data_IF_783276722018
#
_entry.id   IF_783276722018
#
_cell.length_a   1.000
_cell.length_b   1.000
_cell.length_c   1.000
_cell.angle_alpha   90.00
_cell.angle_beta   90.00
_cell.angle_gamma   90.00
#
_symmetry.space_group_name_H-M   'P 1'
#
loop_
_entity.id
_entity.type
_entity.pdbx_description
1 polymer ?
#
# COMPACT_ATOMS: atom_id res chain seq x y z
N UNK A 1 4.13 4.95 -33.99
CA UNK A 1 3.74 6.30 -33.53
C UNK A 1 1.95 6.60 -33.50
N UNK A 2 1.66 6.50 -35.09
CA UNK A 2 0.41 6.50 -34.93
C UNK A 2 -0.56 5.62 -34.28
N UNK A 3 -0.55 4.38 -33.97
CA UNK A 3 -1.66 3.97 -33.24
C UNK A 3 -1.54 4.44 -31.62
N UNK A 4 -0.38 4.79 -30.93
CA UNK A 4 -0.73 5.70 -29.76
C UNK A 4 -1.65 6.75 -29.55
N UNK A 5 -2.06 7.29 -30.84
CA UNK A 5 -2.55 8.58 -30.99
C UNK A 5 -4.16 7.97 -31.04
N UNK A 6 -4.60 7.14 -31.57
CA UNK A 6 -5.83 6.83 -31.87
C UNK A 6 -6.08 6.00 -30.59
N UNK A 7 -5.53 5.64 -30.09
CA UNK A 7 -6.07 4.46 -28.68
C UNK A 7 -6.03 5.92 -27.39
N UNK A 8 -5.51 7.29 -27.97
CA UNK A 8 -5.18 7.99 -26.61
C UNK A 8 -7.00 9.28 -27.30
N UNK A 9 -7.40 9.33 -28.60
CA UNK A 9 -8.36 9.91 -29.02
C UNK A 9 -9.64 9.10 -28.76
N UNK A 10 -10.05 7.62 -28.95
CA UNK A 10 -11.02 7.31 -28.50
C UNK A 10 -11.13 7.11 -26.88
N UNK A 11 -10.18 6.73 -26.06
CA UNK A 11 -10.09 6.99 -24.79
C UNK A 11 -10.79 8.13 -24.49
N UNK A 12 -10.58 9.45 -25.38
CA UNK A 12 -10.68 11.23 -25.00
C UNK A 12 -12.13 11.58 -25.29
N UNK A 13 -12.68 10.43 -26.63
CA UNK A 13 -13.99 10.34 -26.99
C UNK A 13 -14.75 9.97 -25.79
N UNK A 14 -14.71 8.63 -25.21
CA UNK A 14 -15.27 7.75 -24.62
C UNK A 14 -15.44 8.57 -22.79
N UNK A 15 -14.28 9.58 -22.31
CA UNK A 15 -14.43 10.21 -21.74
C UNK A 15 -15.11 11.38 -21.45
N UNK A 16 -15.10 12.24 -23.08
CA UNK A 16 -15.99 13.17 -23.34
C UNK A 16 -17.34 12.80 -23.38
N UNK A 17 -17.82 11.69 -23.86
CA UNK A 17 -18.57 11.57 -24.22
C UNK A 17 -19.79 10.72 -22.42
N UNK A 18 -19.08 10.57 -21.81
CA UNK A 18 -19.08 10.44 -20.39
C UNK A 18 -19.19 11.92 -19.62
N UNK A 19 -18.26 12.56 -20.07
CA UNK A 19 -18.64 14.14 -19.70
C UNK A 19 -19.71 14.75 -18.62
N UNK A 20 -20.52 14.41 -19.84
CA UNK A 20 -21.96 14.83 -19.94
C UNK A 20 -23.07 14.12 -19.07
N UNK A 21 -22.67 13.01 -18.27
CA UNK A 21 -23.36 12.32 -16.96
C UNK A 21 -22.91 12.89 -15.99
N UNK A 22 -21.33 13.49 -16.13
CA UNK A 22 -21.03 14.03 -14.83
C UNK A 22 -21.05 15.22 -14.23
N UNK A 23 -22.43 16.05 -14.40
CA UNK A 23 -22.68 16.69 -13.54
C UNK A 23 -22.27 16.85 -12.43
N UNK A 24 -21.61 18.25 -12.48
CA UNK A 24 -20.61 18.32 -10.70
C UNK A 24 -22.10 18.78 -10.04
N UNK A 25 -22.22 18.14 -9.10
CA UNK A 25 -23.08 18.54 -8.11
C UNK A 25 -22.33 19.55 -7.49
N UNK A 26 -22.82 20.81 -7.60
CA UNK A 26 -22.00 21.98 -6.97
C UNK A 26 -22.97 21.92 -5.55
N UNK A 27 -22.38 20.68 -4.87
CA UNK A 27 -22.61 20.56 -3.71
C UNK A 27 -20.98 20.51 -2.56
N UNK A 28 -20.68 21.98 -2.44
CA UNK A 28 -19.85 21.68 -1.59
C UNK A 28 -20.42 21.69 -0.10
N UNK A 29 -19.89 20.37 -0.08
CA UNK A 29 -20.38 19.76 1.40
C UNK A 29 -21.06 20.60 2.72
N UNK A 30 -21.87 20.69 2.93
CA UNK A 30 -22.36 21.36 4.38
C UNK A 30 -21.55 20.96 5.25
N UNK A 31 -20.96 22.57 5.94
CA UNK A 31 -19.98 21.79 6.88
C UNK A 31 -20.23 20.32 8.58
N UNK A 32 -21.88 20.26 8.18
CA UNK A 32 -21.98 18.68 8.71
C UNK A 32 -21.69 17.32 8.05
N UNK A 33 -21.31 17.69 6.50
CA UNK A 33 -21.39 16.61 5.72
C UNK A 33 -19.52 16.65 5.67
N UNK A 34 -18.79 18.10 5.83
CA UNK A 34 -17.69 17.63 5.77
C UNK A 34 -16.81 17.02 7.36
N UNK A 35 -17.57 17.33 8.67
CA UNK A 35 -16.96 16.60 9.60
C UNK A 35 -17.77 14.99 9.48
N UNK A 36 -18.61 14.60 9.12
CA UNK A 36 -19.26 13.02 9.10
C UNK A 36 -17.99 12.51 8.00
N UNK A 37 -17.21 13.35 6.72
CA UNK A 37 -16.72 12.45 5.47
C UNK A 37 -15.45 12.73 6.10
N UNK A 38 -14.44 13.38 7.42
CA UNK A 38 -13.67 13.84 7.81
C UNK A 38 -13.86 12.29 8.78
N UNK A 39 -14.67 12.24 9.33
CA UNK A 39 -15.06 11.45 10.75
C UNK A 39 -15.11 9.81 9.76
N UNK A 40 -15.43 9.52 8.69
CA UNK A 40 -15.44 8.52 7.89
C UNK A 40 -13.95 8.12 7.49
N UNK A 41 -12.97 9.00 7.16
CA UNK A 41 -12.03 9.38 6.33
C UNK A 41 -10.71 8.65 7.47
N UNK A 42 -11.29 9.15 8.83
CA UNK A 42 -10.05 9.07 9.76
C UNK A 42 -10.62 7.63 10.43
N UNK A 43 -11.83 7.31 10.80
CA UNK A 43 -12.75 5.82 11.55
C UNK A 43 -12.57 4.62 10.63
N UNK A 44 -11.98 4.59 9.31
CA UNK A 44 -12.40 3.09 8.64
C UNK A 44 -13.50 2.34 8.61
N UNK A 45 -14.22 2.52 9.80
CA UNK A 45 -15.59 2.22 10.09
C UNK A 45 -16.22 3.01 9.31
N UNK A 46 -16.65 2.01 7.72
CA UNK A 46 -17.66 2.20 7.13
C UNK A 46 -18.59 1.42 7.70
N UNK A 47 -19.91 2.29 8.31
CA UNK A 47 -21.00 1.23 8.11
C UNK A 47 -21.14 0.61 7.08
N UNK A 48 -21.92 -0.82 7.04
CA UNK A 48 -22.65 -1.21 5.93
C UNK A 48 -23.40 -0.24 5.24
N UNK A 49 -24.12 0.55 5.77
CA UNK A 49 -25.58 1.68 5.77
C UNK A 49 -24.83 2.34 4.25
N UNK A 50 -22.95 2.86 4.03
CA UNK A 50 -22.67 3.10 2.80
C UNK A 50 -23.42 2.85 1.60
N UNK A 51 -23.84 1.56 1.95
CA UNK A 51 -24.89 0.85 0.64
C UNK A 51 -25.97 1.73 0.76
N UNK A 52 -26.56 3.12 0.05
CA UNK A 52 -27.58 3.66 0.10
C UNK A 52 -28.25 3.37 -0.77
N UNK A 53 -29.47 3.52 -0.26
CA UNK A 53 -30.81 2.80 -0.56
C UNK A 53 -31.11 4.24 -1.61
N UNK A 54 -30.49 4.34 -2.25
CA UNK A 54 -30.41 6.14 -3.48
C UNK A 54 -30.23 5.20 -4.52
N UNK A 55 -31.64 5.47 -5.57
CA UNK A 55 -31.25 4.96 -6.92
C UNK A 55 -30.22 5.19 -7.91
N UNK A 56 -29.38 6.62 -7.80
CA UNK A 56 -28.20 7.08 -8.34
C UNK A 56 -27.24 6.25 -7.65
N UNK A 57 -26.75 5.61 -6.66
CA UNK A 57 -26.05 4.51 -6.59
C UNK A 57 -26.09 3.04 -7.12
N UNK A 58 -26.33 3.08 -8.74
CA UNK A 58 -26.50 2.15 -9.96
C UNK A 58 -25.31 1.94 -10.09
N UNK A 59 -24.64 2.96 -10.25
CA UNK A 59 -22.81 2.79 -10.62
C UNK A 59 -22.19 2.42 -9.21
N UNK A 60 -21.42 1.28 -9.42
CA UNK A 60 -20.85 0.58 -8.50
C UNK A 60 -19.39 1.12 -7.51
N UNK A 61 -19.77 2.60 -7.58
CA UNK A 61 -18.37 3.80 -7.46
C UNK A 61 -19.35 5.05 -6.37
N UNK A 62 -18.09 5.00 -5.56
CA UNK A 62 -18.44 6.42 -4.82
C UNK A 62 -17.27 7.51 -4.83
N UNK A 63 -18.10 8.46 -5.00
CA UNK A 63 -16.85 9.94 -5.02
C UNK A 63 -16.99 10.68 -4.02
N UNK A 64 -15.99 11.10 -3.37
CA UNK A 64 -16.10 11.53 -2.00
C UNK A 64 -14.96 12.72 -2.33
N UNK A 65 -15.33 14.33 -1.92
CA UNK A 65 -13.85 15.26 -1.91
C UNK A 65 -14.12 15.70 -0.24
N UNK A 66 -12.31 15.03 -0.06
CA UNK A 66 -11.50 15.30 1.69
C UNK A 66 -10.57 16.18 1.37
N UNK A 67 -11.28 17.29 2.24
CA UNK A 67 -10.12 18.55 1.68
C UNK A 67 -9.03 18.86 0.59
N UNK A 68 -9.65 18.87 -0.39
CA UNK A 68 -9.44 19.01 -1.79
C UNK A 68 -9.08 17.94 -2.93
N UNK A 69 -8.56 16.91 -1.57
CA UNK A 69 -8.48 15.22 -2.40
C UNK A 69 -9.56 14.67 -2.73
N UNK A 70 -9.96 14.47 -4.23
CA UNK A 70 -10.68 13.62 -4.56
C UNK A 70 -10.44 11.72 -4.31
N UNK A 71 -11.40 11.43 -3.89
CA UNK A 71 -11.43 9.71 -3.49
C UNK A 71 -12.31 8.85 -4.07
N UNK A 72 -12.10 7.81 -4.65
CA UNK A 72 -13.29 7.47 -5.69
C UNK A 72 -13.12 5.86 -4.96
N UNK A 73 -14.61 5.36 -4.19
CA UNK A 73 -14.05 4.07 -3.80
C UNK A 73 -15.15 3.24 -4.79
N UNK A 74 -14.63 2.14 -4.70
CA UNK A 74 -15.49 1.07 -5.73
C UNK A 74 -15.41 0.12 -5.03
N UNK A 75 -17.04 -0.08 -5.22
CA UNK A 75 -17.93 -0.97 -4.58
C UNK A 75 -18.25 -2.66 -5.65
N UNK A 76 -18.35 -2.16 -7.00
CA UNK A 76 -18.38 -3.10 -7.47
C UNK A 76 -17.25 -3.88 -8.06
N UNK A 77 -17.26 -5.26 -8.37
CA UNK A 77 -16.12 -6.06 -9.15
C UNK A 77 -16.29 -5.38 -10.57
N UNK A 78 -17.06 -5.33 -11.21
CA UNK A 78 -17.02 -4.83 -12.32
C UNK A 78 -16.51 -3.86 -13.03
N UNK A 79 -16.56 -2.64 -12.29
CA UNK A 79 -15.77 -1.27 -11.91
C UNK A 79 -14.39 -1.27 -11.51
N UNK A 80 -14.26 -1.96 -10.45
CA UNK A 80 -12.57 -2.93 -10.36
C UNK A 80 -12.22 -3.08 -11.21
N UNK A 81 -13.02 -4.04 -11.73
CA UNK A 81 -12.14 -4.62 -13.04
C UNK A 81 -11.90 -3.62 -14.31
N UNK A 82 -12.58 -2.89 -14.72
CA UNK A 82 -12.67 -1.93 -15.49
C UNK A 82 -11.36 -0.84 -15.19
N UNK A 83 -11.44 0.01 -13.83
CA UNK A 83 -10.66 0.83 -13.47
C UNK A 83 -8.77 0.55 -13.24
N UNK A 84 -8.94 -0.80 -12.82
CA UNK A 84 -7.73 -1.34 -12.28
C UNK A 84 -7.05 -2.52 -13.15
N UNK A 85 -7.59 -3.41 -14.36
CA UNK A 85 -7.76 -4.24 -15.32
C UNK A 85 -7.41 -3.51 -16.58
N UNK A 86 -8.51 -2.78 -17.13
CA UNK A 86 -8.88 -2.17 -18.73
C UNK A 86 -8.28 -0.93 -18.81
N UNK A 87 -8.36 -0.18 -17.51
CA UNK A 87 -7.50 1.25 -17.21
C UNK A 87 -6.61 1.41 -16.19
N UNK A 88 -5.95 0.45 -16.44
CA UNK A 88 -4.82 0.04 -15.48
C UNK A 88 -3.44 1.04 -15.52
N UNK A 89 -3.49 1.12 -17.29
CA UNK A 89 -2.35 2.21 -17.11
C UNK A 89 -2.42 3.82 -17.19
N UNK A 90 -3.39 3.87 -16.57
CA UNK A 90 -4.04 5.30 -15.89
C UNK A 90 -4.20 5.01 -14.58
N UNK A 91 -4.83 3.99 -13.90
CA UNK A 91 -4.71 4.17 -12.64
C UNK A 91 -3.58 3.29 -12.27
N UNK A 92 -2.55 3.49 -12.34
CA UNK A 92 -1.82 2.24 -11.70
C UNK A 92 -0.91 3.30 -11.14
N UNK A 93 -0.93 4.70 -10.73
CA UNK A 93 -0.14 5.63 -9.85
C UNK A 93 -0.60 5.54 -8.38
N UNK A 94 0.51 5.74 -7.37
CA UNK A 94 0.57 5.68 -6.52
C UNK A 94 0.05 7.54 -5.61
N UNK A 95 -0.84 7.57 -4.63
CA UNK A 95 -0.92 8.79 -4.02
C UNK A 95 0.47 9.13 -3.20
N UNK A 96 0.96 10.54 -3.29
CA UNK A 96 2.16 10.69 -2.85
C UNK A 96 2.36 10.32 -1.07
N UNK A 97 2.84 9.28 -0.67
CA UNK A 97 2.84 8.88 1.08
C UNK A 97 4.10 9.64 1.29
N UNK A 98 4.06 11.45 1.67
CA UNK A 98 5.29 12.40 1.77
C UNK A 98 5.94 11.77 3.06
N UNK A 99 5.35 10.97 4.08
CA UNK A 99 5.89 10.60 5.00
C UNK A 99 6.76 9.60 5.26
N UNK A 100 6.68 8.23 4.24
CA UNK A 100 7.45 7.52 4.25
C UNK A 100 8.60 7.72 2.69
N UNK A 101 7.68 8.12 1.96
CA UNK A 101 8.91 8.33 0.63
C UNK A 101 10.18 9.15 0.73
N UNK A 102 9.17 10.65 1.27
CA UNK A 102 10.55 11.71 1.24
C UNK A 102 10.94 12.04 2.80
N UNK A 103 9.99 11.78 3.62
CA UNK A 103 10.68 12.18 4.70
C UNK A 103 11.63 10.95 5.43
N UNK A 104 10.85 9.64 5.43
CA UNK A 104 11.97 8.44 6.02
C UNK A 104 12.60 8.20 4.54
N UNK A 105 12.76 8.85 3.29
CA UNK A 105 13.50 8.10 2.37
C UNK A 105 12.99 6.73 1.93
N UNK A 106 11.70 6.31 2.30
CA UNK A 106 11.77 4.87 2.05
C UNK A 106 10.80 4.56 0.50
N UNK A 107 11.60 4.24 -0.54
CA UNK A 107 10.58 3.89 -1.49
C UNK A 107 10.70 2.66 -1.98
N UNK A 108 10.31 1.23 -1.37
CA UNK A 108 10.30 0.06 -1.97
C UNK A 108 9.41 0.22 -3.17
N UNK A 109 9.21 -0.98 -4.10
CA UNK A 109 8.39 -1.08 -4.95
C UNK A 109 6.83 -0.61 -4.44
N UNK A 110 6.09 -0.85 -3.81
CA UNK A 110 4.69 -0.66 -3.67
C UNK A 110 4.52 0.61 -3.36
N UNK A 111 5.50 1.18 -2.89
CA UNK A 111 5.46 2.98 -2.11
C UNK A 111 5.55 4.15 -3.55
N UNK A 112 6.08 3.07 -4.47
CA UNK A 112 6.65 4.18 -5.45
C UNK A 112 5.73 4.41 -6.40
N UNK A 113 5.68 5.68 -6.68
CA UNK A 113 4.76 5.90 -7.97
C UNK A 113 5.18 5.61 -9.35
N UNK A 114 4.49 5.22 -10.28
CA UNK A 114 4.27 4.65 -11.57
C UNK A 114 5.64 5.38 -12.48
N UNK A 115 6.43 4.37 -12.56
CA UNK A 115 7.55 5.15 -13.81
C UNK A 115 8.46 4.57 -13.93
N UNK A 116 9.49 4.45 -14.61
CA UNK A 116 10.59 3.43 -15.42
C UNK A 116 11.16 2.57 -14.04
N UNK A 117 11.63 3.42 -13.22
CA UNK A 117 11.89 2.56 -11.68
C UNK A 117 11.27 1.96 -10.88
N UNK A 118 9.85 1.71 -11.37
CA UNK A 118 8.86 0.99 -11.40
C UNK A 118 8.85 -0.41 -11.63
N UNK A 119 8.97 0.12 -13.09
CA UNK A 119 9.02 -1.04 -13.85
C UNK A 119 10.43 -1.90 -13.66
N UNK A 120 11.32 -0.92 -13.87
CA UNK A 120 12.37 -2.00 -13.61
C UNK A 120 12.52 -2.67 -12.66
N UNK A 121 12.39 -2.43 -11.53
CA UNK A 121 11.94 -3.09 -10.24
C UNK A 121 11.18 -4.38 -10.48
N UNK A 122 9.87 -3.91 -11.24
CA UNK A 122 8.73 -5.17 -11.18
C UNK A 122 9.52 -6.13 -12.06
N UNK A 123 10.02 -5.67 -12.96
CA UNK A 123 10.95 -6.75 -14.30
C UNK A 123 12.05 -7.50 -13.43
N UNK A 124 12.60 -7.13 -12.39
CA UNK A 124 13.67 -8.01 -12.23
C UNK A 124 13.05 -8.71 -10.93
N UNK A 125 12.10 -8.24 -10.24
CA UNK A 125 11.39 -9.19 -9.28
C UNK A 125 10.56 -10.11 -10.21
N UNK A 126 10.24 -10.17 -11.30
CA UNK A 126 9.27 -11.12 -12.10
C UNK A 126 10.20 -12.00 -12.52
N UNK A 127 11.74 -11.44 -12.52
CA UNK A 127 12.33 -12.57 -13.48
C UNK A 127 13.26 -13.41 -12.37
N UNK A 128 13.56 -13.29 -11.30
CA UNK A 128 13.70 -13.72 -9.66
C UNK A 128 12.29 -14.60 -9.39
N UNK A 129 11.52 -13.95 -9.33
CA UNK A 129 9.80 -15.28 -8.33
C UNK A 129 8.89 -15.37 -9.28
N UNK A 130 9.20 -14.88 -10.57
CA UNK A 130 8.52 -15.31 -11.68
C UNK A 130 7.82 -16.95 -11.65
N UNK A 131 7.16 -17.21 -12.19
CA UNK A 131 6.46 -18.72 -12.08
C UNK A 131 7.46 -19.56 -13.15
N UNK A 132 8.58 -19.28 -13.62
CA UNK A 132 9.47 -20.30 -14.04
C UNK A 132 10.38 -20.50 -12.97
N UNK A 133 10.40 -20.03 -12.05
CA UNK A 133 12.25 -20.06 -10.87
C UNK A 133 10.79 -20.42 -9.66
N UNK A 134 9.53 -20.59 -9.78
CA UNK A 134 8.97 -21.22 -9.09
C UNK A 134 9.42 -22.98 -8.79
N UNK A 135 9.23 -23.62 -9.43
CA UNK A 135 10.01 -24.87 -9.31
C UNK A 135 11.64 -25.22 -8.46
N UNK A 136 12.25 -24.41 -8.36
CA UNK A 136 13.34 -24.17 -7.94
C UNK A 136 12.98 -23.72 -6.44
N UNK A 137 12.24 -23.11 -6.04
CA UNK A 137 12.02 -22.30 -4.27
C UNK A 137 10.88 -23.62 -3.64
N UNK A 138 10.64 -24.74 -4.48
CA UNK A 138 9.70 -26.03 -4.11
C UNK A 138 9.98 -26.62 -3.30
N UNK A 139 11.54 -27.23 -3.00
CA UNK A 139 12.14 -27.84 -2.32
C UNK A 139 12.33 -27.46 -0.83
N UNK A 140 12.67 -26.29 -0.66
CA UNK A 140 13.13 -24.97 -0.24
C UNK A 140 11.85 -25.02 1.03
N UNK A 141 10.88 -24.87 0.32
CA UNK A 141 9.31 -24.80 0.92
C UNK A 141 9.06 -25.91 2.00
N UNK A 142 9.27 -27.18 1.05
CA UNK A 142 8.73 -28.22 1.68
C UNK A 142 10.15 -28.78 2.84
N UNK A 143 11.05 -27.91 2.65
CA UNK A 143 11.98 -28.37 3.86
C UNK A 143 11.18 -27.67 5.07
N UNK A 144 10.99 -26.34 5.18
CA UNK A 144 10.28 -25.27 5.89
C UNK A 144 8.93 -25.64 6.52
N UNK A 145 7.98 -26.12 5.80
CA UNK A 145 6.73 -26.82 5.95
C UNK A 145 7.02 -27.61 6.68
N UNK A 146 7.76 -28.98 6.88
CA UNK A 146 7.97 -29.88 8.03
C UNK A 146 8.24 -29.22 8.91
N UNK A 147 9.17 -28.23 9.19
CA UNK A 147 9.42 -27.81 10.31
C UNK A 147 8.20 -27.11 11.27
N UNK A 148 7.50 -26.20 10.07
CA UNK A 148 6.23 -26.03 10.64
C UNK A 148 5.31 -26.66 11.08
N UNK A 149 5.21 -28.02 10.52
CA UNK A 149 3.86 -29.03 11.22
C UNK A 149 4.58 -29.78 12.10
N UNK A 150 5.74 -29.79 12.57
CA UNK A 150 5.99 -30.30 13.73
C UNK A 150 5.57 -29.45 14.96
N UNK A 151 6.38 -28.09 14.73
CA UNK A 151 5.66 -27.21 15.58
C UNK A 151 4.56 -27.06 16.15
N UNK A 152 3.66 -27.03 14.96
CA UNK A 152 1.89 -26.68 15.19
C UNK A 152 1.59 -27.92 15.83
N UNK A 153 2.31 -29.21 15.76
CA UNK A 153 1.74 -30.58 16.39
C UNK A 153 2.23 -30.58 17.63
N UNK A 154 3.37 -29.54 18.22
CA UNK A 154 3.85 -29.72 19.18
C UNK A 154 3.60 -28.86 20.37
N UNK A 155 3.22 -27.55 20.10
CA UNK A 155 2.81 -26.09 20.63
C UNK A 155 1.92 -25.21 19.34
N UNK A 156 0.39 -25.89 19.54
CA UNK A 156 -0.72 -25.70 18.85
C UNK A 156 -1.23 -24.62 19.05
N UNK A 157 -1.15 -24.34 20.52
CA UNK A 157 -1.31 -22.74 20.89
C UNK A 157 -0.87 -21.78 20.15
N UNK A 158 0.57 -21.81 19.92
CA UNK A 158 1.11 -20.47 19.23
C UNK A 158 1.17 -20.63 17.89
N UNK A 159 0.19 -21.10 17.24
CA UNK A 159 0.15 -21.38 15.57
C UNK A 159 0.86 -20.10 14.93
N UNK A 160 0.01 -18.77 15.21
CA UNK A 160 0.23 -17.42 14.92
C UNK A 160 1.97 -17.31 14.84
N UNK A 161 2.35 -17.49 15.72
CA UNK A 161 3.96 -17.31 16.17
C UNK A 161 4.55 -18.34 14.89
N UNK A 162 4.50 -19.41 14.92
CA UNK A 162 4.87 -21.08 13.93
C UNK A 162 4.30 -19.97 12.65
N UNK A 163 3.47 -19.74 11.95
CA UNK A 163 3.09 -18.74 10.82
C UNK A 163 4.08 -17.80 11.06
N UNK A 164 3.81 -16.88 11.65
CA UNK A 164 4.60 -16.05 10.79
C UNK A 164 6.28 -16.01 10.93
N UNK A 165 6.61 -17.25 11.53
CA UNK A 165 8.13 -17.22 11.45
C UNK A 165 8.63 -17.82 10.04
N UNK A 166 7.68 -18.88 9.83
CA UNK A 166 7.93 -19.86 8.81
C UNK A 166 7.45 -18.59 7.58
N UNK A 167 6.90 -17.68 7.16
CA UNK A 167 6.83 -16.71 6.22
C UNK A 167 8.21 -15.89 6.61
N UNK A 168 8.46 -15.81 7.39
CA UNK A 168 9.63 -14.74 7.39
C UNK A 168 11.16 -15.65 7.07
N UNK A 169 10.98 -17.09 7.46
CA UNK A 169 12.09 -18.21 7.33
C UNK A 169 12.34 -18.11 5.94
N UNK A 170 11.38 -18.30 5.06
CA UNK A 170 11.49 -18.68 3.84
C UNK A 170 11.40 -17.05 3.32
N UNK A 171 11.31 -16.10 3.73
CA UNK A 171 11.31 -15.21 2.71
C UNK A 171 12.99 -14.71 2.83
N UNK A 172 13.36 -14.88 3.76
CA UNK A 172 14.84 -14.76 4.08
C UNK A 172 15.79 -15.97 3.44
N UNK A 173 15.42 -16.85 3.26
CA UNK A 173 16.06 -18.20 2.32
C UNK A 173 15.95 -18.12 0.41
N UNK A 174 14.75 -17.31 0.58
CA UNK A 174 14.38 -17.23 -1.09
C UNK A 174 15.32 -15.69 -1.32
N UNK A 175 14.79 -14.62 -0.42
CA UNK A 175 15.71 -12.95 -0.93
C UNK A 175 17.27 -13.31 -0.60
N UNK A 176 17.51 -14.35 0.45
CA UNK A 176 19.26 -13.37 0.75
C UNK A 176 19.89 -14.66 1.01
N UNK A 177 19.14 -16.14 0.64
CA UNK A 177 19.52 -17.40 0.91
C UNK A 177 20.22 -17.82 2.05
N UNK A 178 19.47 -17.03 3.33
CA UNK A 178 19.01 -17.27 4.90
C UNK A 178 18.80 -18.29 5.32
N UNK A 179 19.26 -19.59 5.89
CA UNK A 179 18.46 -20.70 6.80
C UNK A 179 18.49 -20.06 7.85
N UNK A 180 16.98 -19.81 8.50
CA UNK A 180 16.97 -19.67 9.41
C UNK A 180 17.19 -20.33 10.66
N UNK A 181 18.20 -21.07 11.61
CA UNK A 181 17.87 -21.79 12.24
C UNK A 181 17.29 -22.22 13.69
N UNK A 182 17.04 -20.06 13.87
CA UNK A 182 17.22 -20.27 15.55
C UNK A 182 15.77 -19.61 15.64
N UNK A 183 15.12 -19.46 16.63
CA UNK A 183 13.67 -18.49 16.46
C UNK A 183 13.95 -17.49 17.27
N UNK A 184 15.58 -17.07 17.80
CA UNK A 184 16.46 -15.33 17.62
C UNK A 184 16.94 -15.42 16.57
N UNK A 185 16.89 -15.50 15.62
CA UNK A 185 17.51 -15.50 14.45
C UNK A 185 17.41 -13.43 14.60
N UNK A 186 18.78 -13.53 14.31
CA UNK A 186 18.46 -11.55 14.45
C UNK A 186 18.15 -11.22 12.86
N UNK A 187 18.43 -11.55 12.07
CA UNK A 187 17.16 -11.37 10.59
C UNK A 187 15.96 -11.49 10.97
N UNK A 188 15.46 -12.62 11.06
CA UNK A 188 14.06 -12.68 11.09
C UNK A 188 13.55 -11.46 12.36
N UNK A 189 14.36 -11.23 13.34
CA UNK A 189 13.99 -10.40 14.58
C UNK A 189 13.93 -9.03 13.75
N UNK A 190 14.95 -8.73 12.82
CA UNK A 190 15.11 -7.58 12.51
C UNK A 190 14.04 -7.08 11.06
N UNK A 191 14.00 -7.93 10.22
CA UNK A 191 12.82 -8.22 9.23
C UNK A 191 11.60 -8.08 10.20
N UNK A 192 10.93 -8.74 11.00
CA UNK A 192 9.94 -8.85 11.85
C UNK A 192 9.60 -7.36 12.24
N UNK A 193 10.41 -6.41 13.01
CA UNK A 193 10.50 -5.58 13.32
C UNK A 193 10.54 -4.28 12.66
N UNK A 194 11.13 -4.44 11.60
CA UNK A 194 10.86 -3.19 9.97
C UNK A 194 9.47 -3.00 9.55
N UNK A 195 9.03 -4.48 9.62
CA UNK A 195 7.79 -4.56 8.95
C UNK A 195 6.87 -4.04 10.26
N UNK A 196 6.84 -4.15 11.40
CA UNK A 196 5.76 -3.54 12.12
C UNK A 196 5.80 -2.42 12.10
N UNK A 197 7.03 -1.79 12.25
CA UNK A 197 6.97 -0.13 12.17
C UNK A 197 6.87 0.54 10.60
N UNK A 198 7.45 -0.11 9.65
CA UNK A 198 5.94 0.05 8.51
C UNK A 198 4.90 0.10 8.82
N UNK A 199 4.18 -1.18 9.13
CA UNK A 199 2.68 -1.33 9.23
C UNK A 199 1.84 -0.46 10.16
N UNK A 200 2.31 -0.16 11.55
CA UNK A 200 1.42 0.20 12.66
C UNK A 200 1.76 1.62 12.20
N UNK A 201 3.69 2.36 12.20
CA UNK A 201 3.66 3.77 12.39
C UNK A 201 3.83 4.08 11.46
N UNK A 202 4.48 3.74 9.97
CA UNK A 202 4.72 4.90 8.95
C UNK A 202 3.84 4.77 8.41
N UNK A 203 3.09 3.47 7.61
CA UNK A 203 1.76 3.67 7.15
C UNK A 203 0.67 2.73 8.01
N UNK A 204 0.06 4.22 9.27
CA UNK A 204 -0.69 3.05 9.74
C UNK A 204 -2.33 3.20 9.07
N UNK A 205 -3.01 2.00 9.14
CA UNK A 205 -3.98 1.93 8.72
C UNK A 205 -4.84 3.63 9.08
N UNK A 206 -5.84 3.85 7.83
CA UNK A 206 -6.39 5.08 7.85
C UNK A 206 -7.02 5.14 9.23
N UNK A 207 -7.42 4.07 9.38
CA UNK A 207 -8.66 4.10 10.76
C UNK A 207 -7.54 4.51 12.54
N UNK A 208 -6.73 4.79 12.37
CA UNK A 208 -5.59 4.75 13.42
C UNK A 208 -5.15 6.41 13.34
N UNK A 209 -4.72 6.72 11.85
CA UNK A 209 -4.15 8.10 11.67
C UNK A 209 -3.71 8.24 10.48
N UNK A 210 -4.00 9.34 9.92
CA UNK A 210 -3.40 9.65 8.52
C UNK A 210 -2.24 10.66 8.53
N UNK A 211 -1.38 10.70 8.16
CA UNK A 211 -0.38 11.61 9.10
C UNK A 211 -0.54 13.70 8.24
N UNK A 212 -0.22 14.76 8.68
CA UNK A 212 -0.76 15.45 8.57
C UNK A 212 -0.31 15.98 7.20
N UNK A 213 1.42 15.48 6.78
CA UNK A 213 2.20 16.03 6.08
C UNK A 213 1.60 15.03 4.76
N UNK A 214 0.74 14.34 4.71
CA UNK A 214 0.48 13.50 3.30
C UNK A 214 -0.26 14.31 3.16
N UNK A 215 -1.72 14.99 3.82
CA UNK A 215 -2.64 15.73 3.42
C UNK A 215 -1.85 16.78 2.96
N UNK A 216 -1.18 17.82 3.91
CA UNK A 216 -0.51 18.61 3.13
C UNK A 216 0.73 18.76 2.84
N UNK A 217 1.47 19.01 2.04
CA UNK A 217 2.50 18.40 1.66
C UNK A 217 3.36 20.10 1.90
N UNK A 218 2.87 20.91 2.02
CA UNK A 218 3.90 21.92 2.31
C UNK A 218 4.40 22.11 4.19
N UNK A 219 3.98 21.00 4.99
CA UNK A 219 4.17 20.67 6.18
C UNK A 219 5.36 20.29 6.27
N UNK A 220 6.41 19.51 5.34
CA UNK A 220 7.29 19.30 5.29
C UNK A 220 8.84 20.28 4.85
N UNK A 221 8.34 21.62 4.94
CA UNK A 221 8.84 22.79 4.72
C UNK A 221 9.13 23.48 5.90
N UNK A 222 8.38 23.16 7.25
CA UNK A 222 8.85 23.69 8.52
C UNK A 222 10.12 23.44 8.69
N UNK A 223 10.76 24.40 9.24
CA UNK A 223 12.11 24.28 10.51
C UNK A 223 12.24 23.38 11.34
N UNK A 224 13.01 22.54 11.68
CA UNK A 224 12.99 21.48 12.67
C UNK A 224 12.60 22.35 14.13
N UNK A 225 13.10 23.56 14.47
CA UNK A 225 13.01 24.14 15.53
C UNK A 225 11.59 23.80 16.59
N UNK A 226 10.26 24.37 14.87
CA UNK A 226 9.36 24.71 14.77
C UNK A 226 8.18 23.49 16.27
N UNK A 227 6.96 24.19 16.88
CA UNK A 227 6.50 23.43 17.75
C UNK A 227 5.75 22.61 16.92
N UNK A 228 5.68 21.32 16.88
CA UNK A 228 5.12 20.06 15.99
C UNK A 228 5.27 19.54 15.06
N UNK A 229 6.94 19.84 14.96
CA UNK A 229 7.89 18.68 13.78
C UNK A 229 8.57 17.78 14.44
N UNK A 230 7.53 17.16 15.29
CA UNK A 230 7.90 15.74 15.96
C UNK A 230 7.72 14.56 15.09
N UNK A 231 7.11 14.89 14.22
CA UNK A 231 7.15 13.45 12.51
C UNK A 231 8.82 13.81 12.25
N UNK A 232 8.83 14.83 11.86
CA UNK A 232 10.71 14.75 11.52
C UNK A 232 11.61 14.06 12.02
N UNK A 233 11.25 14.08 13.57
CA UNK A 233 12.29 13.36 14.28
C UNK A 233 12.31 11.97 14.19
N UNK A 234 10.76 11.53 14.31
CA UNK A 234 10.50 9.91 13.83
C UNK A 234 11.18 9.56 12.55
N UNK A 235 10.63 10.96 11.50
CA UNK A 235 11.25 10.08 10.59
C UNK A 235 12.65 10.07 10.17
N UNK A 236 13.32 9.98 10.54
CA UNK A 236 14.81 10.57 10.77
C UNK A 236 15.03 9.07 11.62
N UNK A 237 14.75 8.61 12.68
CA UNK A 237 14.76 7.48 13.51
C UNK A 237 14.43 6.29 12.82
N UNK A 238 13.09 6.57 12.22
CA UNK A 238 12.23 5.22 11.23
C UNK A 238 13.10 4.97 9.80
N UNK A 239 13.86 6.44 9.29
CA UNK A 239 14.20 5.75 8.29
C UNK A 239 15.68 5.19 8.93
N UNK A 240 16.57 5.46 9.88
CA UNK A 240 17.58 4.30 9.90
C UNK A 240 17.26 3.39 10.27
N UNK A 241 16.16 2.61 10.67
CA UNK A 241 15.68 1.59 11.27
C UNK A 241 14.82 0.75 9.68
N UNK A 242 14.70 1.42 8.74
CA UNK A 242 14.13 0.62 7.80
C UNK A 242 15.59 0.75 7.05
N UNK A 243 16.34 1.54 6.44
CA UNK A 243 17.53 1.35 6.04
C UNK A 243 18.25 0.01 6.63
N UNK A 244 18.69 0.04 7.54
CA UNK A 244 19.16 -1.14 8.38
C UNK A 244 19.03 -2.68 7.37
N UNK A 245 17.25 -2.49 7.76
CA UNK A 245 17.27 -3.88 6.94
C UNK A 245 17.74 -4.11 5.23
N UNK A 246 18.19 -2.87 4.48
CA UNK A 246 18.38 -3.56 3.46
C UNK A 246 19.98 -3.32 3.54
N UNK A 247 20.68 -2.56 3.74
CA UNK A 247 22.26 -2.45 4.22
C UNK A 247 22.74 -3.60 4.90
N UNK A 248 22.00 -4.01 5.86
CA UNK A 248 22.84 -5.22 6.13
C UNK A 248 23.13 -6.16 5.81
N UNK A 249 24.30 -6.74 5.60
CA UNK A 249 24.54 -7.66 4.76
C UNK A 249 24.31 -9.11 5.30
N UNK A 250 24.00 -10.23 4.69
CA UNK A 250 23.60 -11.42 4.75
C UNK A 250 24.23 -12.39 4.26
#
# INVERSE_FOLDING_TARGET
>A
MLARFGAQRRAREHLNARRDTFRPGTCLPRVQDLERSLLCFFSAEFPNEYISSDPTYRIGLTYLNVLGTNVVYLHSAEAAKELLVTCGTIYNDRPPLVMVTELCGYEPGPFRSYGEKLCRQRSLMEQALGPANVPTFQPLFEAEIRGLSYRLLTYPKDYDRHISRYTGAVHLLVIYGHTVTSNNDELLALGKRSLELLTNEVTPAPSKCIWAVDVFPSLKRIPDWFPFTRFKRKATDWRAQLLELYDRPV
#
